data_IF_858405488952
#
_entry.id   IF_858405488952
#
_cell.length_a   1.000
_cell.length_b   1.000
_cell.length_c   1.000
_cell.angle_alpha   90.00
_cell.angle_beta   90.00
_cell.angle_gamma   90.00
#
_symmetry.space_group_name_H-M   'P 1'
#
loop_
_entity.id
_entity.type
_entity.pdbx_description
1 polymer ?
#
# COMPACT_ATOMS: atom_id res chain seq x y z
N UNK A 1 74.52 -67.65 4.88
CA UNK A 1 73.72 -66.83 4.09
C UNK A 1 73.10 -66.40 5.75
N UNK A 2 73.30 -65.13 5.88
CA UNK A 2 72.58 -64.13 7.23
C UNK A 2 71.69 -62.74 6.94
N UNK A 3 70.60 -62.89 6.80
CA UNK A 3 69.36 -61.86 6.40
C UNK A 3 69.31 -61.12 7.72
N UNK A 4 69.94 -59.76 7.26
CA UNK A 4 69.39 -58.81 8.56
C UNK A 4 68.31 -57.78 8.41
N UNK A 5 67.59 -58.35 9.40
CA UNK A 5 66.13 -57.50 9.44
C UNK A 5 66.54 -56.43 10.26
N UNK A 6 66.35 -55.28 8.88
CA UNK A 6 65.99 -53.85 9.68
C UNK A 6 64.70 -53.39 10.00
N UNK A 7 64.54 -52.83 11.28
CA UNK A 7 63.34 -52.58 12.07
C UNK A 7 63.67 -51.13 11.71
N UNK A 8 62.37 -50.63 10.84
CA UNK A 8 61.90 -48.95 10.15
C UNK A 8 61.05 -48.68 11.80
N UNK A 9 61.42 -48.06 12.33
CA UNK A 9 60.52 -47.62 13.60
C UNK A 9 59.95 -45.88 12.46
N UNK A 10 58.41 -46.18 12.98
CA UNK A 10 57.54 -44.74 12.45
C UNK A 10 57.75 -44.03 13.75
N UNK A 11 58.29 -42.81 12.91
CA UNK A 11 58.28 -41.40 13.67
C UNK A 11 57.01 -40.88 13.94
N UNK A 12 55.83 -40.71 14.87
CA UNK A 12 54.79 -40.75 15.29
C UNK A 12 54.62 -39.05 15.25
N UNK A 13 55.06 -38.69 14.55
CA UNK A 13 54.32 -36.67 14.69
C UNK A 13 53.13 -36.72 15.45
N UNK A 14 53.11 -35.89 16.48
CA UNK A 14 51.69 -35.70 17.23
C UNK A 14 51.50 -34.22 16.85
N UNK A 15 50.95 -34.26 16.01
CA UNK A 15 50.04 -32.91 15.86
C UNK A 15 48.93 -32.56 16.94
N UNK A 16 49.77 -31.62 17.76
CA UNK A 16 48.30 -30.93 19.26
C UNK A 16 48.14 -30.32 18.47
N UNK A 17 46.80 -30.23 16.85
CA UNK A 17 46.16 -29.40 16.90
C UNK A 17 46.08 -28.45 18.33
N UNK A 18 46.20 -26.81 18.86
CA UNK A 18 45.09 -26.65 19.81
C UNK A 18 44.05 -26.04 18.82
N UNK A 19 42.78 -26.43 19.53
CA UNK A 19 41.38 -26.27 18.86
C UNK A 19 41.64 -24.80 19.75
N UNK A 20 41.62 -23.90 19.46
CA UNK A 20 40.68 -22.27 20.39
C UNK A 20 39.19 -22.28 19.64
N UNK A 21 38.98 -23.29 20.80
CA UNK A 21 36.92 -22.96 20.59
C UNK A 21 36.90 -21.40 21.32
N UNK A 22 36.88 -21.09 20.52
CA UNK A 22 36.28 -18.89 20.97
C UNK A 22 34.98 -19.67 21.30
N UNK A 23 34.70 -19.58 22.73
CA UNK A 23 33.37 -19.71 23.25
C UNK A 23 32.46 -18.83 21.81
N UNK A 24 31.04 -19.36 21.55
CA UNK A 24 30.29 -18.97 20.48
C UNK A 24 29.55 -18.08 21.49
N UNK A 25 30.03 -16.79 21.78
CA UNK A 25 28.92 -15.80 22.67
C UNK A 25 27.37 -15.85 21.85
N UNK A 26 26.96 -16.79 22.11
CA UNK A 26 25.19 -16.03 21.81
C UNK A 26 25.01 -15.21 22.18
N UNK A 27 24.62 -14.41 21.11
CA UNK A 27 24.08 -12.86 21.40
C UNK A 27 23.05 -13.12 22.44
N UNK A 28 23.60 -12.43 23.85
CA UNK A 28 22.52 -12.10 24.74
C UNK A 28 21.61 -11.02 24.25
N UNK A 29 20.57 -11.30 23.38
CA UNK A 29 19.89 -10.59 22.91
C UNK A 29 18.81 -10.04 24.12
N UNK A 30 19.41 -8.77 24.40
CA UNK A 30 18.96 -8.36 25.79
C UNK A 30 17.61 -7.11 24.92
N UNK A 31 17.58 -7.33 23.97
CA UNK A 31 16.08 -6.86 22.89
C UNK A 31 14.93 -7.34 23.60
N UNK A 32 14.16 -6.37 23.93
CA UNK A 32 12.90 -6.95 24.32
C UNK A 32 12.02 -7.16 23.22
N UNK A 33 11.89 -8.37 23.51
CA UNK A 33 10.43 -9.02 22.51
C UNK A 33 9.62 -8.36 21.70
N UNK A 34 10.15 -8.62 20.57
CA UNK A 34 9.75 -7.88 19.35
C UNK A 34 8.08 -7.83 19.70
N UNK A 35 7.18 -6.68 19.88
CA UNK A 35 5.83 -6.62 20.10
C UNK A 35 5.51 -7.03 18.83
N UNK A 36 4.47 -8.05 18.13
CA UNK A 36 4.00 -8.50 17.10
C UNK A 36 2.65 -7.62 17.18
N UNK A 37 2.84 -6.89 16.38
CA UNK A 37 1.26 -5.23 16.10
C UNK A 37 0.50 -6.22 14.98
N UNK A 38 -0.67 -6.43 15.11
CA UNK A 38 -1.64 -6.39 13.78
C UNK A 38 -2.33 -4.79 13.87
N UNK A 39 -2.43 -4.36 12.60
CA UNK A 39 -3.30 -3.27 12.23
C UNK A 39 -4.33 -3.56 11.40
N UNK A 40 -5.12 -3.16 11.91
CA UNK A 40 -6.63 -3.34 11.38
C UNK A 40 -7.03 -1.33 10.43
N UNK A 41 -6.84 -1.65 9.44
CA UNK A 41 -7.19 -0.09 8.85
C UNK A 41 -8.91 0.14 8.51
N UNK A 42 -10.02 0.69 8.98
CA UNK A 42 -10.87 1.08 7.97
C UNK A 42 -11.01 1.13 6.85
N UNK A 43 -11.83 0.60 6.03
CA UNK A 43 -11.52 1.48 4.33
C UNK A 43 -13.03 1.62 3.96
N UNK A 44 -13.05 2.97 3.37
CA UNK A 44 -14.76 3.27 2.85
C UNK A 44 -14.61 3.34 1.23
N UNK A 45 -15.40 2.96 0.66
CA UNK A 45 -15.29 3.07 -1.04
C UNK A 45 -16.87 4.26 -1.12
N UNK A 46 -16.28 5.46 -1.15
CA UNK A 46 -17.30 6.81 -1.78
C UNK A 46 -17.04 6.44 -3.01
N UNK A 47 -18.89 5.97 -3.59
CA UNK A 47 -19.14 5.73 -4.89
C UNK A 47 -20.16 6.80 -5.71
N UNK A 48 -19.53 7.89 -6.67
CA UNK A 48 -19.58 8.54 -7.36
C UNK A 48 -20.63 8.51 -8.40
N UNK A 49 -21.99 8.31 -9.00
CA UNK A 49 -22.85 7.93 -9.30
C UNK A 49 -24.15 8.80 -9.65
N UNK A 50 -24.62 8.75 -10.71
CA UNK A 50 -25.60 9.38 -11.77
C UNK A 50 -26.58 8.48 -11.69
N UNK A 51 -26.41 7.52 -11.95
CA UNK A 51 -27.79 5.93 -12.60
C UNK A 51 -26.92 4.82 -12.30
N UNK A 52 -28.26 3.85 -11.99
CA UNK A 52 -27.78 3.03 -10.88
C UNK A 52 -26.96 1.65 -12.47
N UNK A 53 -26.50 2.34 -13.84
CA UNK A 53 -25.91 1.53 -14.34
C UNK A 53 -24.03 2.21 -13.88
N UNK A 54 -24.15 2.92 -13.47
CA UNK A 54 -22.65 3.67 -12.79
C UNK A 54 -22.04 2.65 -11.77
N UNK A 55 -23.14 2.14 -10.54
CA UNK A 55 -23.15 1.63 -9.47
C UNK A 55 -22.17 0.20 -10.05
N UNK A 56 -21.48 -0.04 -8.82
CA UNK A 56 -20.42 -1.33 -9.00
C UNK A 56 -21.24 -2.76 -8.71
N UNK A 57 -20.58 -3.57 -8.76
CA UNK A 57 -21.23 -5.15 -8.80
C UNK A 57 -21.44 -5.60 -7.50
N UNK A 58 -22.33 -5.96 -6.78
CA UNK A 58 -22.29 -5.90 -5.56
C UNK A 58 -21.31 -7.40 -5.22
N UNK A 59 -20.97 -7.17 -4.09
CA UNK A 59 -19.70 -8.67 -3.43
C UNK A 59 -17.99 -7.60 -4.11
N UNK A 60 -18.19 -7.13 -5.07
CA UNK A 60 -16.67 -6.62 -5.77
C UNK A 60 -15.75 -5.65 -4.98
N UNK A 61 -16.23 -5.08 -3.91
CA UNK A 61 -15.52 -3.79 -3.14
C UNK A 61 -14.62 -5.12 -2.70
N UNK A 62 -15.66 -6.47 -1.63
CA UNK A 62 -15.25 -7.35 -0.76
C UNK A 62 -14.18 -8.26 -1.77
N UNK A 63 -14.32 -8.48 -2.56
CA UNK A 63 -13.32 -8.93 -3.84
C UNK A 63 -11.94 -8.47 -3.96
N UNK A 64 -11.84 -7.20 -4.40
CA UNK A 64 -10.72 -6.18 -4.53
C UNK A 64 -10.17 -6.14 -3.03
N UNK A 65 -10.71 -5.48 -1.56
CA UNK A 65 -10.22 -5.69 -0.72
C UNK A 65 -9.51 -6.87 -0.42
N UNK A 66 -10.03 -7.95 -0.39
CA UNK A 66 -9.49 -9.82 -0.04
C UNK A 66 -8.25 -9.54 -0.63
N UNK A 67 -7.91 -9.27 -2.23
CA UNK A 67 -7.45 -9.23 -2.76
C UNK A 67 -5.80 -8.53 -2.50
N UNK A 68 -5.98 -7.76 -2.27
CA UNK A 68 -5.51 -6.24 -2.12
C UNK A 68 -4.47 -6.66 -0.27
N UNK A 69 -5.10 -7.48 0.71
CA UNK A 69 -5.12 -7.84 1.67
C UNK A 69 -3.73 -9.27 1.68
N UNK A 70 -3.73 -10.07 -0.07
CA UNK A 70 -2.72 -10.73 0.15
C UNK A 70 -1.33 -10.05 -0.63
N UNK A 71 -1.73 -8.47 -0.98
CA UNK A 71 -0.46 -8.22 -1.31
C UNK A 71 0.51 -8.02 0.22
N UNK A 72 -0.41 -7.08 1.24
CA UNK A 72 0.02 -6.64 2.31
C UNK A 72 0.40 -7.99 3.06
N UNK A 73 0.08 -9.07 3.14
CA UNK A 73 0.30 -10.32 3.95
C UNK A 73 1.48 -11.05 3.28
N UNK A 74 1.93 -11.32 2.09
CA UNK A 74 2.89 -11.87 1.55
C UNK A 74 2.69 -13.26 1.32
N UNK A 75 1.03 -13.15 0.82
CA UNK A 75 0.00 -14.55 0.21
C UNK A 75 0.10 -14.77 -1.00
N UNK A 76 0.68 -13.75 -1.84
CA UNK A 76 1.18 -14.19 -3.24
C UNK A 76 2.20 -14.96 -3.46
N UNK A 77 2.86 -15.32 -2.92
CA UNK A 77 3.78 -16.19 -3.16
C UNK A 77 5.02 -15.35 -3.91
N UNK A 78 5.23 -14.43 -3.86
CA UNK A 78 6.21 -13.66 -3.83
C UNK A 78 7.41 -13.36 -2.78
N UNK A 79 8.51 -13.23 -3.04
CA UNK A 79 9.83 -12.28 -1.67
C UNK A 79 9.35 -11.23 -1.11
N UNK A 80 7.90 -10.71 -1.06
CA UNK A 80 7.15 -9.60 -0.25
C UNK A 80 7.51 -9.70 1.01
N UNK A 81 7.14 -8.94 2.18
CA UNK A 81 7.87 -8.83 3.69
C UNK A 81 6.34 -8.91 3.71
N UNK A 82 5.65 -9.17 5.14
CA UNK A 82 4.21 -9.52 5.82
C UNK A 82 4.52 -7.76 6.46
N UNK A 83 3.43 -6.82 6.09
CA UNK A 83 3.58 -5.64 6.73
C UNK A 83 2.45 -5.61 7.95
N UNK A 84 1.98 -7.02 8.42
CA UNK A 84 1.53 -6.90 9.06
C UNK A 84 0.32 -6.26 9.59
N UNK A 85 -0.66 -6.06 8.47
CA UNK A 85 -1.53 -4.98 8.30
C UNK A 85 -3.07 -5.83 7.82
N UNK A 86 -4.14 -5.36 7.90
CA UNK A 86 -5.65 -5.87 7.09
C UNK A 86 -6.26 -5.01 6.90
N UNK A 87 -6.92 -4.29 5.94
CA UNK A 87 -7.85 -3.43 5.09
C UNK A 87 -8.68 -4.33 5.74
N UNK A 88 -9.97 -3.51 6.50
CA UNK A 88 -11.35 -3.93 6.92
C UNK A 88 -12.08 -2.86 6.48
N UNK A 89 -13.26 -3.45 5.98
CA UNK A 89 -14.62 -2.60 5.03
C UNK A 89 -15.73 -1.92 6.58
N UNK A 90 -15.81 -1.16 6.39
CA UNK A 90 -16.57 -0.12 7.28
C UNK A 90 -17.66 -1.06 7.00
N UNK A 91 -18.37 -1.70 8.31
CA UNK A 91 -19.92 -1.97 8.29
C UNK A 91 -20.75 -0.67 8.18
N UNK A 92 -20.45 -0.03 9.22
CA UNK A 92 -21.69 0.97 9.35
C UNK A 92 -21.05 2.58 8.78
N UNK A 93 -21.98 3.09 9.14
CA UNK A 93 -21.24 4.51 8.46
C UNK A 93 -20.98 5.45 9.69
N UNK A 94 -20.62 7.10 9.95
CA UNK A 94 -20.11 7.59 11.18
C UNK A 94 -21.34 7.62 11.90
N UNK A 95 -22.48 7.82 11.36
CA UNK A 95 -23.58 8.09 12.46
C UNK A 95 -24.43 6.50 13.08
N UNK A 96 -23.38 5.37 12.57
CA UNK A 96 -23.81 4.11 13.33
C UNK A 96 -24.75 3.16 12.35
N UNK A 97 -25.33 3.57 11.52
CA UNK A 97 -26.38 3.32 10.69
C UNK A 97 -25.92 2.23 9.43
N UNK A 98 -26.13 1.01 9.43
CA UNK A 98 -25.51 -0.39 9.03
C UNK A 98 -26.00 -0.05 7.04
N UNK A 99 -24.36 -0.40 6.65
CA UNK A 99 -24.40 -0.03 5.22
C UNK A 99 -24.69 -1.42 4.69
N UNK A 100 -25.57 -0.86 3.53
CA UNK A 100 -26.24 -2.05 2.43
C UNK A 100 -25.12 -2.86 1.86
N UNK A 101 -24.25 -2.73 1.63
CA UNK A 101 -22.90 -3.60 1.73
C UNK A 101 -21.66 -2.71 1.97
N UNK A 102 -20.71 -4.01 3.04
CA UNK A 102 -19.82 -3.41 3.83
C UNK A 102 -18.61 -2.52 2.30
N UNK A 103 -18.27 -1.90 3.33
CA UNK A 103 -17.24 -0.84 2.81
C UNK A 103 -17.75 0.02 1.42
N UNK A 104 -19.18 0.13 1.33
CA UNK A 104 -19.98 0.75 -0.04
C UNK A 104 -20.81 1.90 0.50
N UNK A 105 -20.29 2.97 0.25
CA UNK A 105 -21.34 4.69 0.36
C UNK A 105 -21.22 4.66 -0.74
N UNK A 106 -22.75 4.75 -1.59
CA UNK A 106 -22.70 5.56 -3.04
C UNK A 106 -23.64 6.87 -2.36
N UNK A 107 -23.03 7.73 -3.73
CA UNK A 107 -23.06 9.23 -3.63
C UNK A 107 -24.13 9.25 -4.79
N UNK A 108 -25.17 9.92 -5.10
CA UNK A 108 -25.68 10.00 -6.04
C UNK A 108 -25.01 11.77 -6.53
N UNK A 109 -24.82 11.88 -7.46
CA UNK A 109 -24.33 13.33 -7.76
C UNK A 109 -24.78 13.74 -9.32
N UNK A 110 -24.90 14.76 -9.77
CA UNK A 110 -25.81 15.34 -11.18
C UNK A 110 -24.28 15.17 -12.37
N UNK A 111 -23.25 14.96 -11.99
CA UNK A 111 -22.27 14.64 -13.12
C UNK A 111 -20.91 13.85 -12.22
N UNK A 112 -20.99 12.72 -12.23
CA UNK A 112 -20.08 12.10 -11.51
C UNK A 112 -18.55 11.81 -12.42
N UNK A 113 -18.26 12.14 -13.63
CA UNK A 113 -16.97 12.46 -14.60
C UNK A 113 -16.20 13.79 -13.54
N UNK A 114 -15.12 13.62 -13.34
CA UNK A 114 -14.48 14.40 -12.77
C UNK A 114 -12.84 14.73 -13.28
N UNK A 115 -12.28 15.55 -13.44
CA UNK A 115 -10.91 15.46 -12.98
C UNK A 115 -10.43 15.32 -11.96
N UNK A 116 -9.28 14.36 -11.91
CA UNK A 116 -9.11 13.86 -10.63
C UNK A 116 -7.89 14.46 -9.76
N UNK A 117 -7.13 15.25 -10.28
CA UNK A 117 -6.49 16.13 -9.81
C UNK A 117 -6.93 17.35 -9.28
N UNK A 118 -7.89 17.98 -9.67
CA UNK A 118 -9.45 19.17 -9.58
C UNK A 118 -9.85 18.34 -8.45
N UNK A 119 -10.71 17.03 -8.43
CA UNK A 119 -10.84 16.80 -7.33
C UNK A 119 -10.35 17.00 -6.21
N UNK A 120 -8.96 16.22 -6.04
CA UNK A 120 -8.49 15.97 -4.75
C UNK A 120 -7.46 17.22 -4.32
N UNK A 121 -7.82 18.29 -5.09
CA UNK A 121 -7.53 19.81 -4.10
C UNK A 121 -8.69 20.48 -4.40
N UNK A 122 -9.55 20.15 -4.85
CA UNK A 122 -10.83 21.10 -3.80
C UNK A 122 -11.61 20.52 -2.82
N UNK A 123 -11.01 21.52 -2.01
CA UNK A 123 -12.04 21.93 -0.34
C UNK A 123 -13.31 21.51 -0.66
N UNK A 124 -13.69 21.68 -1.49
CA UNK A 124 -15.57 21.66 -1.73
C UNK A 124 -15.78 20.12 -1.73
N UNK A 125 -14.89 19.13 -1.64
CA UNK A 125 -14.95 17.74 -2.11
C UNK A 125 -14.78 16.87 -0.68
N UNK A 126 -14.47 17.45 0.55
CA UNK A 126 -14.54 17.12 1.58
C UNK A 126 -15.36 16.67 2.42
N UNK A 127 -16.59 17.11 1.51
CA UNK A 127 -17.97 16.97 2.17
C UNK A 127 -18.50 15.15 1.85
N UNK A 128 -17.77 14.86 0.59
CA UNK A 128 -18.06 13.56 0.83
C UNK A 128 -16.86 12.74 1.06
N UNK A 129 -15.84 12.98 2.24
CA UNK A 129 -14.97 12.24 2.71
C UNK A 129 -15.89 11.93 4.50
N UNK A 130 -15.40 10.74 5.12
CA UNK A 130 -15.63 10.30 6.26
C UNK A 130 -14.40 10.87 7.25
N UNK A 131 -14.37 10.50 8.22
CA UNK A 131 -13.25 10.88 9.21
C UNK A 131 -11.96 10.30 8.96
N UNK A 132 -10.91 10.61 8.49
CA UNK A 132 -9.53 10.66 8.28
C UNK A 132 -9.08 10.21 8.81
N UNK A 133 -8.96 10.34 10.28
CA UNK A 133 -8.46 9.75 11.66
C UNK A 133 -8.82 8.27 12.05
N UNK A 134 -9.97 7.74 11.29
CA UNK A 134 -10.64 6.62 11.17
C UNK A 134 -10.58 5.69 10.46
N UNK A 135 -10.96 6.60 9.12
CA UNK A 135 -10.90 5.71 7.79
C UNK A 135 -10.02 5.76 6.67
N UNK A 136 -9.91 5.41 5.68
CA UNK A 136 -9.10 5.29 4.79
C UNK A 136 -10.19 5.65 3.24
N UNK A 137 -10.34 6.83 3.12
CA UNK A 137 -11.33 7.26 2.05
C UNK A 137 -10.89 7.07 0.23
N UNK A 138 -11.64 6.07 -0.23
CA UNK A 138 -11.65 6.05 -1.92
C UNK A 138 -12.68 6.33 -2.64
N UNK A 139 -12.27 7.21 -2.95
CA UNK A 139 -13.05 7.56 -4.06
C UNK A 139 -13.28 7.24 -5.33
N UNK A 140 -14.35 6.73 -5.71
CA UNK A 140 -14.72 5.69 -6.97
C UNK A 140 -15.69 6.80 -8.17
N UNK A 141 -14.88 6.95 -9.36
CA UNK A 141 -15.61 8.35 -9.86
C UNK A 141 -14.87 7.82 -11.15
N UNK A 142 -15.88 7.77 -12.53
CA UNK A 142 -15.01 8.05 -14.06
C UNK A 142 -14.05 9.21 -13.89
N UNK A 143 -12.63 9.19 -14.24
CA UNK A 143 -11.85 10.17 -14.37
C UNK A 143 -11.93 11.14 -15.97
N UNK A 144 -12.33 12.13 -16.06
CA UNK A 144 -12.10 12.78 -17.09
C UNK A 144 -11.00 12.82 -17.67
N UNK A 145 -10.85 11.73 -19.02
CA UNK A 145 -9.85 11.97 -19.62
C UNK A 145 -9.17 13.13 -20.55
N UNK A 146 -7.88 13.20 -20.83
CA UNK A 146 -7.01 14.33 -21.51
C UNK A 146 -6.86 13.45 -22.81
N UNK A 147 -7.69 14.44 -23.83
CA UNK A 147 -7.65 13.51 -25.30
C UNK A 147 -6.11 13.55 -26.28
N UNK A 148 -5.57 14.62 -25.08
CA UNK A 148 -4.01 14.94 -25.80
C UNK A 148 -3.13 13.58 -24.98
N UNK A 149 -3.49 12.96 -24.24
CA UNK A 149 -2.81 12.05 -23.10
C UNK A 149 -2.72 10.55 -24.00
N UNK A 150 -1.22 10.09 -24.19
CA UNK A 150 -0.99 8.68 -24.64
C UNK A 150 -1.48 7.69 -23.40
N UNK A 151 -1.90 8.00 -22.06
CA UNK A 151 -1.52 7.08 -20.94
C UNK A 151 -3.18 7.64 -20.71
N UNK A 152 -4.06 6.81 -19.39
CA UNK A 152 -4.92 6.39 -18.46
C UNK A 152 -4.54 6.68 -17.30
N UNK A 153 -5.17 7.21 -16.33
CA UNK A 153 -4.85 7.41 -15.23
C UNK A 153 -5.86 6.60 -14.41
N UNK A 154 -5.32 5.74 -14.03
CA UNK A 154 -6.09 4.35 -12.90
C UNK A 154 -6.47 4.80 -11.52
N UNK A 155 -5.85 5.27 -10.54
CA UNK A 155 -5.57 5.97 -9.58
C UNK A 155 -4.82 7.24 -9.55
N UNK A 156 -4.99 7.92 -8.29
CA UNK A 156 -4.14 9.04 -7.53
C UNK A 156 -4.51 8.87 -6.21
N UNK A 157 -3.06 8.98 -5.35
CA UNK A 157 -3.08 9.48 -3.65
C UNK A 157 -2.99 10.44 -3.37
N UNK A 158 -3.55 10.99 -2.14
CA UNK A 158 -2.56 11.73 -1.41
C UNK A 158 -1.84 10.47 -0.65
N UNK A 159 0.16 11.37 0.01
CA UNK A 159 1.11 10.96 0.74
C UNK A 159 -0.07 11.44 1.86
N UNK A 160 0.62 10.53 3.22
CA UNK A 160 0.53 10.72 4.70
C UNK A 160 1.17 12.17 4.89
N UNK A 161 1.05 12.60 6.13
CA UNK A 161 1.71 13.25 6.88
C UNK A 161 2.19 13.05 8.34
N UNK A 162 3.00 13.53 8.97
CA UNK A 162 3.74 13.41 10.20
C UNK A 162 3.85 14.17 10.81
N UNK A 163 3.36 14.10 12.55
CA UNK A 163 3.35 14.44 13.79
C UNK A 163 4.44 15.26 14.57
N UNK A 164 4.88 16.49 14.69
CA UNK A 164 5.69 16.49 15.40
C UNK A 164 5.78 16.11 16.65
N UNK A 165 6.83 15.40 17.09
CA UNK A 165 7.92 15.41 16.75
C UNK A 165 8.87 14.55 15.70
N UNK A 166 7.72 13.57 15.23
CA UNK A 166 8.31 12.62 14.40
C UNK A 166 8.19 13.21 12.88
N UNK A 167 8.93 13.31 12.19
CA UNK A 167 9.72 12.99 10.71
C UNK A 167 10.19 12.12 9.95
N UNK A 168 9.84 12.19 8.56
CA UNK A 168 10.13 11.33 7.71
C UNK A 168 9.77 12.53 6.62
N UNK A 169 11.21 11.85 5.79
CA UNK A 169 11.50 12.99 4.88
C UNK A 169 10.77 12.61 3.67
N UNK A 170 10.08 13.63 2.49
CA UNK A 170 9.32 13.24 1.96
C UNK A 170 7.44 13.58 2.41
N UNK A 171 7.59 13.59 3.43
CA UNK A 171 6.24 13.39 3.98
C UNK A 171 6.02 15.27 4.42
N UNK A 172 4.67 15.66 4.70
CA UNK A 172 4.77 16.74 5.37
C UNK A 172 4.46 16.98 6.74
N UNK A 173 5.23 17.67 7.27
CA UNK A 173 4.76 17.69 8.77
C UNK A 173 3.95 18.56 9.53
N UNK A 174 3.16 18.58 10.32
CA UNK A 174 2.39 19.21 11.08
C UNK A 174 2.67 19.02 12.70
N UNK A 175 1.92 20.60 12.97
CA UNK A 175 1.85 20.66 14.61
C UNK A 175 0.98 19.71 15.42
N UNK A 176 -0.22 19.12 14.86
CA UNK A 176 -1.19 18.30 15.17
C UNK A 176 -1.79 17.74 14.76
N UNK A 177 -2.82 16.62 14.58
CA UNK A 177 -3.79 16.08 13.78
C UNK A 177 -4.74 17.00 13.23
N UNK A 178 -5.16 17.34 12.09
CA UNK A 178 -5.72 18.70 11.62
C UNK A 178 -7.20 17.88 11.88
N UNK A 179 -8.19 18.59 12.24
CA UNK A 179 -9.44 18.43 12.09
C UNK A 179 -10.07 17.75 10.77
N UNK A 180 -10.92 16.98 10.45
CA UNK A 180 -12.01 17.18 9.20
C UNK A 180 -12.10 18.43 8.60
N UNK A 181 -12.62 19.63 9.37
CA UNK A 181 -13.10 20.62 9.05
C UNK A 181 -11.96 21.21 8.67
N UNK A 182 -10.51 21.17 9.29
CA UNK A 182 -9.45 22.06 9.22
C UNK A 182 -8.69 21.36 7.93
N UNK A 183 -9.36 20.50 7.20
CA UNK A 183 -8.25 20.21 6.09
C UNK A 183 -8.44 20.84 4.91
N UNK A 184 -7.16 21.30 3.62
CA UNK A 184 -7.43 22.15 3.10
C UNK A 184 -8.05 21.57 1.72
N UNK A 185 -8.20 20.27 1.56
CA UNK A 185 -8.40 19.23 0.66
C UNK A 185 -9.10 18.01 1.26
N UNK A 186 -9.47 17.55 0.27
CA UNK A 186 -9.90 15.83 0.75
C UNK A 186 -8.64 15.00 0.27
N UNK A 187 -8.50 14.69 1.90
CA UNK A 187 -7.13 13.47 1.72
C UNK A 187 -7.87 12.42 2.04
N UNK A 188 -7.26 11.55 0.38
CA UNK A 188 -8.18 10.39 0.31
C UNK A 188 -7.24 9.52 -1.17
N UNK A 189 -7.72 8.88 -1.23
CA UNK A 189 -7.23 8.16 -2.68
C UNK A 189 -8.47 8.15 -3.37
N UNK A 190 -8.24 8.44 -4.72
CA UNK A 190 -9.26 8.44 -5.77
C UNK A 190 -9.10 7.41 -7.43
N UNK A 191 -10.06 6.65 -7.49
CA UNK A 191 -9.64 5.33 -8.54
C UNK A 191 -10.73 5.89 -9.65
N UNK A 192 -10.02 5.57 -10.74
CA UNK A 192 -11.07 5.34 -12.02
C UNK A 192 -11.72 4.15 -12.25
N UNK A 193 -12.96 4.35 -11.39
CA UNK A 193 -14.21 3.15 -11.59
C UNK A 193 -14.88 2.72 -12.81
N UNK A 194 -14.25 3.37 -13.81
CA UNK A 194 -14.04 2.61 -15.12
C UNK A 194 -13.82 1.27 -15.41
N UNK A 195 -13.08 0.93 -14.72
CA UNK A 195 -12.48 -0.61 -14.81
C UNK A 195 -12.53 -1.29 -13.32
N UNK A 196 -13.45 -0.69 -12.66
CA UNK A 196 -13.64 -1.22 -11.26
C UNK A 196 -14.33 -2.74 -11.16
N UNK A 197 -15.21 -2.52 -12.19
CA UNK A 197 -15.83 -3.97 -12.26
C UNK A 197 -15.03 -4.70 -13.73
N UNK A 198 -13.96 -4.34 -14.04
CA UNK A 198 -13.03 -5.62 -15.12
C UNK A 198 -12.56 -6.90 -14.46
N UNK A 199 -12.72 -8.11 -14.30
CA UNK A 199 -11.54 -8.82 -14.11
C UNK A 199 -10.42 -9.25 -14.92
N UNK A 200 -9.26 -9.18 -14.23
CA UNK A 200 -8.29 -9.87 -15.10
C UNK A 200 -8.45 -11.17 -16.04
N UNK A 201 -8.13 -10.44 -17.57
CA UNK A 201 -8.96 -11.85 -18.49
C UNK A 201 -7.63 -12.51 -17.89
N UNK A 202 -7.63 -14.05 -17.80
CA UNK A 202 -7.20 -15.48 -17.46
C UNK A 202 -6.27 -15.81 -19.07
N UNK A 203 -5.87 -14.65 -19.80
CA UNK A 203 -4.78 -14.78 -20.64
C UNK A 203 -3.79 -15.03 -20.08
N UNK A 204 -3.20 -16.21 -20.05
CA UNK A 204 -1.68 -16.94 -19.74
C UNK A 204 -0.92 -16.24 -19.68
N UNK A 205 -0.59 -16.35 -17.92
CA UNK A 205 0.69 -15.77 -17.77
C UNK A 205 0.96 -13.92 -16.84
N UNK A 206 0.28 -13.28 -17.41
CA UNK A 206 0.56 -12.08 -16.74
C UNK A 206 -0.20 -11.76 -15.65
N UNK A 207 1.12 -11.65 -14.76
CA UNK A 207 0.50 -11.80 -13.28
C UNK A 207 0.04 -10.48 -13.31
N UNK A 208 -0.08 -9.06 -13.97
CA UNK A 208 -0.58 -8.05 -14.26
C UNK A 208 -1.36 -7.79 -15.17
N UNK A 209 -2.77 -7.29 -15.56
CA UNK A 209 -2.81 -6.22 -16.95
C UNK A 209 -1.99 -5.20 -16.33
N UNK A 210 -2.21 -3.58 -17.48
CA UNK A 210 -2.13 -2.94 -17.31
C UNK A 210 -2.99 -1.76 -16.77
N UNK A 211 -4.62 -2.74 -16.59
CA UNK A 211 -5.65 -2.29 -16.08
C UNK A 211 -6.06 -3.14 -14.74
N UNK A 212 -5.32 -3.67 -14.36
CA UNK A 212 -5.58 -4.42 -13.14
C UNK A 212 -5.96 -3.48 -11.86
N UNK A 213 -6.96 -3.21 -11.41
CA UNK A 213 -7.83 -2.53 -10.75
C UNK A 213 -7.71 -2.68 -9.07
N UNK A 214 -7.10 -4.07 -8.72
CA UNK A 214 -6.72 -4.77 -7.66
C UNK A 214 -5.63 -4.12 -7.53
N UNK A 215 -4.60 -4.04 -8.47
CA UNK A 215 -3.25 -3.82 -8.23
C UNK A 215 -2.98 -2.41 -8.04
N UNK A 216 -3.88 -1.88 -9.20
CA UNK A 216 -3.71 -0.08 -9.31
C UNK A 216 -4.51 0.49 -7.81
N UNK A 217 -5.22 -0.48 -6.70
CA UNK A 217 -6.07 0.00 -5.22
C UNK A 217 -4.78 -0.31 -4.39
N UNK A 218 -4.36 -1.20 -4.56
CA UNK A 218 -3.29 -2.03 -3.91
C UNK A 218 -2.22 -0.57 -3.88
N UNK A 219 -1.71 -0.66 -5.10
CA UNK A 219 -0.82 0.74 -5.09
C UNK A 219 -1.05 1.78 -4.74
N UNK A 220 -2.46 2.34 -4.60
CA UNK A 220 -2.60 3.59 -4.31
C UNK A 220 -2.87 3.58 -2.88
N UNK A 221 -2.99 2.58 -1.96
CA UNK A 221 -2.69 2.09 -0.47
C UNK A 221 -1.63 2.32 -0.34
N UNK A 222 -0.40 1.89 -1.18
CA UNK A 222 1.03 2.03 -0.58
C UNK A 222 1.41 3.37 -0.49
N UNK A 223 0.77 4.51 -1.32
CA UNK A 223 0.89 5.65 -1.61
C UNK A 223 0.20 6.43 -0.30
N UNK A 224 -1.09 5.92 0.05
CA UNK A 224 -1.85 6.60 1.19
C UNK A 224 -0.56 5.87 2.50
N UNK A 225 -0.24 5.14 2.45
CA UNK A 225 0.71 4.49 3.91
C UNK A 225 2.21 5.19 3.88
N UNK A 226 2.65 6.04 3.14
CA UNK A 226 3.80 6.53 2.81
C UNK A 226 4.54 6.34 1.82
N UNK A 227 4.37 5.04 1.36
CA UNK A 227 5.24 4.86 0.31
C UNK A 227 5.60 5.35 -1.08
N UNK A 228 6.94 5.52 -1.42
CA UNK A 228 7.14 6.38 -2.66
C UNK A 228 7.41 5.51 -4.17
N UNK A 229 7.32 5.46 -5.15
CA UNK A 229 7.83 4.62 -5.64
C UNK A 229 9.19 4.59 -5.69
N UNK A 230 9.55 3.42 -6.28
CA UNK A 230 11.40 3.38 -6.50
C UNK A 230 12.36 4.10 -7.33
N UNK A 231 11.45 4.28 -8.21
CA UNK A 231 12.24 5.03 -9.37
C UNK A 231 11.88 6.16 -9.74
N UNK A 232 12.90 7.04 -10.22
CA UNK A 232 12.81 8.54 -10.57
C UNK A 232 12.06 8.50 -12.10
N UNK A 233 11.05 9.61 -11.86
CA UNK A 233 10.15 10.11 -12.99
C UNK A 233 10.56 11.47 -13.93
N UNK A 234 11.89 11.55 -13.11
CA UNK A 234 11.94 12.86 -13.99
C UNK A 234 13.96 12.74 -14.40
N UNK A 235 14.29 13.16 -15.61
CA UNK A 235 15.28 12.41 -16.03
C UNK A 235 16.29 13.87 -15.78
N UNK A 236 15.99 14.63 -15.61
CA UNK A 236 17.18 15.92 -15.21
C UNK A 236 17.37 16.62 -14.38
N UNK A 237 16.64 16.32 -12.50
CA UNK A 237 16.91 17.08 -11.90
C UNK A 237 16.53 16.65 -10.55
N UNK A 238 17.04 15.06 -10.68
CA UNK A 238 17.28 14.73 -8.88
C UNK A 238 16.16 14.72 -8.06
N UNK A 239 14.84 15.21 -8.84
CA UNK A 239 14.26 15.09 -7.72
C UNK A 239 12.97 14.20 -8.31
N UNK A 240 12.87 13.24 -7.53
CA UNK A 240 11.81 12.00 -7.14
C UNK A 240 10.28 13.09 -7.29
N UNK A 241 9.89 13.46 -7.99
CA UNK A 241 8.28 13.94 -8.35
C UNK A 241 7.71 12.76 -9.01
N UNK A 242 7.05 12.60 -8.03
CA UNK A 242 5.97 11.23 -7.62
C UNK A 242 5.04 12.65 -8.36
N UNK A 243 4.60 12.09 -9.41
CA UNK A 243 2.94 13.44 -9.50
C UNK A 243 1.84 13.42 -8.50
N UNK A 244 1.81 12.40 -7.21
CA UNK A 244 1.24 12.33 -6.38
C UNK A 244 1.66 13.07 -5.08
N UNK A 245 3.29 13.63 -5.27
CA UNK A 245 3.91 14.64 -3.81
C UNK A 245 3.65 16.17 -4.71
N UNK A 246 3.31 16.54 -5.72
CA UNK A 246 2.78 17.72 -6.24
C UNK A 246 1.68 17.94 -5.61
N UNK A 247 0.83 17.22 -5.61
CA UNK A 247 -0.39 17.62 -5.12
C UNK A 247 -0.52 17.82 -3.33
N UNK A 248 0.28 17.91 -2.89
CA UNK A 248 1.16 18.00 -1.46
C UNK A 248 1.53 19.55 -1.24
N UNK A 249 2.34 20.36 -2.08
CA UNK A 249 2.82 21.34 -2.12
C UNK A 249 1.80 22.75 -2.29
#
# INVERSE_FOLDING_TARGET
MKTRLIFLLPLLWLLIGCEDSEPESKPDSTDPPLIEYHYELPVVFHVLYQNEQQNIKKGRIQEIITACNKYYQNRLGSNSVDMNLEFVLATENPQGVKLDEPGVHPIQVSNPVQDCEVFMTDKANLKYLWDTDKYINIMLYPFKQDENSEGVILGISHLPYTIKPDYLEGLNQLNGIPSHSSLKYPHCISINNTYINSTPSNESKKIYSSTDIVATIAHELAHYLGLFHTFSESDDEGLNTCMDTELLR
#
